data_IF_173246923700
#
_entry.id   IF_173246923700
#
_cell.length_a   1.000
_cell.length_b   1.000
_cell.length_c   1.000
_cell.angle_alpha   90.00
_cell.angle_beta   90.00
_cell.angle_gamma   90.00
#
_symmetry.space_group_name_H-M   'P 1'
#
loop_
_entity.id
_entity.type
_entity.pdbx_description
1 polymer ?
#
# COMPACT_ATOMS: atom_id res chain seq x y z
N UNK A 1 -27.28 -0.49 15.05
CA UNK A 1 -26.46 -0.96 13.58
C UNK A 1 -25.37 0.02 13.30
N UNK A 2 -24.11 0.72 13.82
CA UNK A 2 -23.44 1.40 13.54
C UNK A 2 -23.11 1.04 12.05
N UNK A 3 -23.53 1.80 11.21
CA UNK A 3 -23.28 1.80 9.89
C UNK A 3 -21.75 2.33 9.38
N UNK A 4 -20.85 1.04 9.32
CA UNK A 4 -19.16 1.16 9.36
C UNK A 4 -18.89 1.18 7.70
N UNK A 5 -19.46 1.65 6.76
CA UNK A 5 -19.37 1.76 5.36
C UNK A 5 -18.07 2.66 5.19
N UNK A 6 -17.39 2.27 4.61
CA UNK A 6 -16.10 2.99 3.71
C UNK A 6 -16.97 4.61 3.92
N UNK A 7 -18.45 4.35 3.12
CA UNK A 7 -19.01 6.42 2.78
C UNK A 7 -19.36 6.89 4.02
N UNK A 8 -20.02 6.42 5.52
CA UNK A 8 -20.40 6.82 6.87
C UNK A 8 -18.89 7.39 7.41
N UNK A 9 -17.67 6.44 6.74
CA UNK A 9 -16.42 6.66 7.72
C UNK A 9 -15.41 7.71 7.25
N UNK A 10 -16.19 7.73 6.08
CA UNK A 10 -15.07 9.10 5.03
C UNK A 10 -13.71 8.59 4.13
N UNK A 11 -13.74 7.62 4.32
CA UNK A 11 -12.87 6.02 3.51
C UNK A 11 -12.85 6.40 1.66
N UNK A 12 -14.03 7.39 1.17
CA UNK A 12 -14.03 7.16 -0.21
C UNK A 12 -13.32 7.45 -1.50
N UNK A 13 -11.86 8.38 -0.86
CA UNK A 13 -10.94 8.61 -1.42
C UNK A 13 -11.07 7.32 -2.81
N UNK A 14 -11.02 8.02 -4.16
CA UNK A 14 -10.29 6.81 -5.08
C UNK A 14 -8.89 7.51 -5.40
N UNK A 15 -7.72 7.65 -5.74
CA UNK A 15 -6.32 8.77 -6.07
C UNK A 15 -6.29 8.25 -7.61
N UNK A 16 -7.26 7.25 -8.31
CA UNK A 16 -7.11 6.62 -9.47
C UNK A 16 -7.87 7.43 -10.46
N UNK A 17 -9.21 8.11 -9.68
CA UNK A 17 -10.27 9.03 -10.12
C UNK A 17 -10.12 10.25 -9.73
N UNK A 18 -9.25 10.80 -8.72
CA UNK A 18 -9.39 11.97 -8.07
C UNK A 18 -7.51 11.64 -7.64
N UNK A 19 -6.86 11.92 -8.45
CA UNK A 19 -5.41 11.68 -8.25
C UNK A 19 -4.72 12.95 -6.95
N UNK A 20 -5.64 14.08 -7.20
CA UNK A 20 -4.74 14.94 -5.87
C UNK A 20 -5.46 14.26 -4.43
N UNK A 21 -5.93 13.59 -4.72
CA UNK A 21 -6.46 13.07 -2.69
C UNK A 21 -5.23 11.68 -2.96
N UNK A 22 -4.35 11.41 -3.76
CA UNK A 22 -3.21 10.54 -3.49
C UNK A 22 -2.39 11.00 -1.91
N UNK A 23 -2.37 9.50 -1.28
CA UNK A 23 -2.54 8.45 -1.49
C UNK A 23 -3.91 7.40 -1.08
N UNK A 24 -5.22 9.06 -0.94
CA UNK A 24 -6.18 8.56 -0.02
C UNK A 24 -6.15 8.04 1.46
N UNK A 25 -7.55 8.10 2.07
CA UNK A 25 -7.13 7.94 3.76
C UNK A 25 -6.98 6.63 3.84
N UNK A 26 -5.80 6.39 4.84
CA UNK A 26 -5.55 5.34 5.07
C UNK A 26 -6.37 5.16 6.42
N UNK A 27 -6.36 3.72 6.74
CA UNK A 27 -7.25 3.26 8.22
C UNK A 27 -5.77 2.83 9.15
N UNK A 28 -6.26 3.49 10.08
CA UNK A 28 -5.12 3.91 11.50
C UNK A 28 -5.87 2.48 12.54
N UNK A 29 -7.04 1.48 12.37
CA UNK A 29 -7.42 0.64 13.03
C UNK A 29 -7.21 -0.39 12.54
N UNK A 30 -7.17 -2.07 13.07
CA UNK A 30 -7.15 -3.16 12.33
C UNK A 30 -8.93 -3.39 11.84
N UNK A 31 -8.81 -3.81 10.38
CA UNK A 31 -9.97 -3.90 9.81
C UNK A 31 -10.06 -4.96 9.26
N UNK A 32 -11.19 -5.95 8.92
CA UNK A 32 -11.72 -6.56 7.61
C UNK A 32 -12.60 -5.28 6.44
N UNK A 33 -12.01 -5.43 5.38
CA UNK A 33 -12.84 -4.75 4.12
C UNK A 33 -13.64 -5.72 3.75
N UNK A 34 -14.89 -5.66 3.29
CA UNK A 34 -16.03 -6.52 2.77
C UNK A 34 -16.58 -5.40 1.77
N UNK A 35 -16.56 -5.96 0.87
CA UNK A 35 -18.02 -4.91 -0.32
C UNK A 35 -17.47 -3.46 0.09
N UNK A 36 -18.77 -2.69 0.56
CA UNK A 36 -18.64 -1.67 0.76
C UNK A 36 -18.27 -1.33 2.48
N UNK A 37 -18.26 -1.97 3.25
CA UNK A 37 -18.07 -2.01 4.98
C UNK A 37 -16.88 -2.59 5.72
N UNK A 38 -16.27 -1.85 6.07
CA UNK A 38 -15.18 -1.58 7.25
C UNK A 38 -15.01 -2.12 8.57
N UNK A 39 -15.37 -3.47 8.47
CA UNK A 39 -15.59 -4.44 9.44
C UNK A 39 -14.28 -4.27 10.63
N UNK A 40 -15.09 -4.03 11.90
CA UNK A 40 -13.55 -3.61 13.32
C UNK A 40 -13.07 -5.04 13.41
N UNK A 41 -11.93 -5.39 13.66
CA UNK A 41 -11.41 -6.35 14.30
C UNK A 41 -10.93 -6.23 15.44
N UNK A 42 -11.54 -7.38 16.47
CA UNK A 42 -11.06 -6.94 17.64
C UNK A 42 -9.90 -7.95 18.20
N UNK A 43 -8.43 -7.36 18.21
CA UNK A 43 -7.09 -8.35 18.60
C UNK A 43 -7.11 -9.12 19.81
N UNK A 44 -6.31 -9.97 19.25
CA UNK A 44 -5.94 -11.18 19.97
C UNK A 44 -4.43 -11.31 19.45
N UNK A 45 -4.16 -11.91 21.13
CA UNK A 45 -2.40 -12.12 21.09
C UNK A 45 -3.00 -13.83 20.23
N UNK A 46 -2.90 -13.72 19.01
CA UNK A 46 -3.15 -15.08 18.39
C UNK A 46 -2.91 -14.43 17.02
N UNK A 47 -2.60 -15.66 15.89
CA UNK A 47 -2.63 -15.00 14.65
C UNK A 47 -3.68 -14.69 14.59
N UNK A 48 -3.42 -13.96 13.03
CA UNK A 48 -4.93 -13.14 12.47
C UNK A 48 -6.21 -13.64 12.22
N UNK A 49 -6.16 -15.04 11.88
CA UNK A 49 -7.73 -15.31 11.62
C UNK A 49 -8.70 -16.06 13.09
N UNK A 50 -8.02 -15.86 14.15
CA UNK A 50 -8.35 -16.14 15.61
C UNK A 50 -8.92 -14.89 16.15
N UNK A 51 -8.63 -13.53 15.18
CA UNK A 51 -9.06 -12.15 15.40
C UNK A 51 -10.48 -12.04 15.46
N UNK A 52 -11.56 -11.49 16.36
CA UNK A 52 -12.57 -11.35 15.87
C UNK A 52 -13.31 -10.37 15.32
N UNK A 53 -14.06 -10.37 14.85
CA UNK A 53 -14.77 -9.30 13.75
C UNK A 53 -16.23 -9.14 14.60
N UNK A 54 -16.23 -7.47 14.55
CA UNK A 54 -17.38 -7.08 14.99
C UNK A 54 -18.28 -7.04 14.55
N UNK A 55 -19.08 -8.01 14.09
CA UNK A 55 -20.27 -8.22 13.33
C UNK A 55 -21.69 -7.59 13.86
N UNK A 56 -21.99 -6.31 14.11
CA UNK A 56 -22.73 -5.35 14.27
C UNK A 56 -24.17 -6.46 14.34
N UNK A 57 -24.66 -6.52 15.50
CA UNK A 57 -25.92 -7.22 15.99
C UNK A 57 -26.07 -8.74 16.11
N UNK A 58 -24.72 -9.72 16.26
CA UNK A 58 -25.30 -10.62 16.82
C UNK A 58 -24.20 -10.80 17.87
N UNK A 59 -24.54 -11.61 19.18
CA UNK A 59 -24.05 -11.45 20.58
C UNK A 59 -22.40 -12.79 20.20
N UNK A 60 -23.05 -13.90 19.46
CA UNK A 60 -21.13 -14.25 19.49
C UNK A 60 -20.12 -13.33 18.22
N UNK A 61 -19.11 -13.67 19.17
CA UNK A 61 -17.79 -12.73 18.06
C UNK A 61 -17.15 -14.45 17.24
N UNK A 62 -17.56 -13.85 16.23
CA UNK A 62 -17.01 -15.07 15.06
C UNK A 62 -15.29 -14.44 15.03
N UNK A 63 -14.52 -15.78 14.70
CA UNK A 63 -12.89 -15.27 14.30
C UNK A 63 -13.06 -15.19 12.93
N UNK A 64 -12.23 -14.22 12.74
CA UNK A 64 -12.07 -13.58 11.58
C UNK A 64 -11.82 -14.96 9.96
N UNK A 65 -11.55 -15.63 9.93
CA UNK A 65 -11.45 -17.14 9.32
C UNK A 65 -12.69 -17.77 8.67
N UNK A 66 -13.85 -17.62 10.52
CA UNK A 66 -14.86 -18.50 10.30
C UNK A 66 -15.59 -17.19 9.38
N UNK A 67 -15.50 -16.06 9.58
CA UNK A 67 -16.02 -15.29 8.51
C UNK A 67 -15.84 -15.41 7.31
N UNK A 68 -14.45 -15.30 7.03
CA UNK A 68 -14.19 -15.40 5.55
C UNK A 68 -14.49 -16.62 4.72
N UNK A 69 -14.63 -17.80 6.00
CA UNK A 69 -15.13 -19.02 5.19
C UNK A 69 -16.75 -18.83 4.74
N UNK A 70 -17.61 -18.36 5.72
CA UNK A 70 -18.76 -17.83 5.63
C UNK A 70 -19.25 -17.11 3.95
N UNK A 71 -17.84 -16.44 3.83
CA UNK A 71 -18.12 -15.06 2.69
C UNK A 71 -17.88 -16.00 1.42
N UNK A 72 -17.10 -17.23 1.25
CA UNK A 72 -16.88 -18.27 0.49
C UNK A 72 -15.01 -17.92 -0.25
N UNK A 73 -14.43 -16.97 0.67
CA UNK A 73 -13.10 -16.32 0.71
C UNK A 73 -12.23 -17.15 1.68
N UNK A 74 -10.69 -16.84 0.99
CA UNK A 74 -9.37 -17.90 1.81
C UNK A 74 -9.71 -17.37 2.86
N UNK A 75 -9.18 -18.36 3.81
CA UNK A 75 -8.55 -18.10 5.07
C UNK A 75 -7.44 -17.28 5.01
N UNK A 76 -7.10 -16.38 6.51
CA UNK A 76 -5.86 -15.77 6.82
C UNK A 76 -4.21 -16.33 6.23
N UNK A 77 -4.37 -17.33 6.92
CA UNK A 77 -3.50 -18.63 6.68
C UNK A 77 -2.63 -18.52 4.76
N UNK A 78 -4.24 -18.76 4.02
CA UNK A 78 -3.78 -19.25 3.03
C UNK A 78 -3.64 -17.73 2.06
N UNK A 79 -3.38 -16.64 2.47
CA UNK A 79 -3.16 -14.94 1.84
C UNK A 79 -1.55 -14.64 1.88
N UNK A 80 -1.13 -14.27 1.00
CA UNK A 80 -0.19 -13.16 1.05
C UNK A 80 -0.24 -12.12 2.06
N UNK A 81 0.97 -11.38 3.12
CA UNK A 81 0.85 -10.35 3.79
C UNK A 81 1.18 -9.45 2.64
N UNK A 82 1.17 -8.27 2.17
CA UNK A 82 1.29 -7.03 1.73
C UNK A 82 1.42 -5.62 2.07
N UNK A 83 2.82 -5.50 2.73
CA UNK A 83 3.03 -3.78 3.23
C UNK A 83 2.72 -3.26 1.64
N UNK A 84 1.58 -2.27 2.19
CA UNK A 84 0.74 -1.08 1.08
C UNK A 84 1.42 0.23 1.84
N UNK A 85 2.42 1.05 0.60
CA UNK A 85 2.96 2.29 1.61
C UNK A 85 2.29 3.71 0.91
N UNK A 86 1.18 3.41 -0.22
CA UNK A 86 0.40 4.00 -1.09
C UNK A 86 -0.53 3.71 -1.05
N UNK A 87 -1.85 4.02 -2.06
CA UNK A 87 -2.81 3.93 -2.57
C UNK A 87 -3.63 2.65 -2.07
N UNK A 88 -2.67 1.53 -2.14
CA UNK A 88 -3.61 0.12 -1.73
C UNK A 88 -3.19 -0.17 -0.10
N UNK A 89 -2.86 1.11 0.63
CA UNK A 89 -3.78 0.92 1.83
C UNK A 89 -4.94 1.96 1.87
N UNK A 90 -5.57 2.57 1.17
CA UNK A 90 -6.71 3.41 0.95
C UNK A 90 -8.00 2.22 0.45
N UNK A 91 -8.76 2.08 1.75
CA UNK A 91 -10.12 1.37 1.28
C UNK A 91 -10.61 1.73 0.07
N UNK A 92 -11.40 2.95 -0.14
CA UNK A 92 -11.89 3.18 -1.29
C UNK A 92 -11.14 2.96 -2.69
N UNK A 93 -9.91 3.25 -2.49
CA UNK A 93 -9.29 3.23 -4.26
C UNK A 93 -8.94 1.35 -4.44
N UNK A 94 -8.97 0.47 -3.25
CA UNK A 94 -8.84 -0.88 -3.50
C UNK A 94 -10.32 -1.59 -3.61
N UNK A 95 -11.30 -1.03 -3.25
CA UNK A 95 -12.70 -1.36 -3.22
C UNK A 95 -12.94 -0.99 -4.69
N UNK A 96 -12.78 0.34 -5.10
CA UNK A 96 -12.92 0.39 -6.46
C UNK A 96 -12.08 -0.30 -7.70
N UNK A 97 -10.99 -0.45 -7.09
CA UNK A 97 -9.70 -1.57 -8.04
C UNK A 97 -10.36 -3.17 -8.13
N UNK A 98 -11.30 -3.69 -7.14
CA UNK A 98 -11.43 -4.97 -7.53
C UNK A 98 -12.89 -4.77 -7.86
N UNK A 99 -13.58 -3.70 -8.00
CA UNK A 99 -14.93 -3.81 -7.78
C UNK A 99 -15.13 -3.77 -9.77
N UNK A 100 -14.31 -3.01 -9.71
CA UNK A 100 -14.08 -2.77 -11.44
C UNK A 100 -13.92 -4.00 -12.06
N UNK A 101 -12.70 -4.61 -11.51
CA UNK A 101 -12.62 -5.84 -12.40
C UNK A 101 -14.20 -7.47 -12.10
N UNK A 102 -14.60 -7.42 -11.13
CA UNK A 102 -15.58 -8.01 -10.51
C UNK A 102 -14.70 -9.08 -9.62
N UNK A 103 -13.79 -9.04 -9.11
CA UNK A 103 -13.52 -9.93 -7.91
C UNK A 103 -13.51 -9.33 -6.51
N UNK A 104 -13.66 -10.31 -5.61
CA UNK A 104 -14.08 -10.00 -4.54
C UNK A 104 -12.97 -9.27 -3.99
N UNK A 105 -13.50 -8.38 -2.81
CA UNK A 105 -12.61 -7.05 -2.12
C UNK A 105 -12.20 -7.78 -0.46
N UNK A 106 -12.74 -8.70 0.49
CA UNK A 106 -12.25 -9.20 0.92
C UNK A 106 -10.92 -9.22 1.68
N UNK A 107 -10.67 -8.39 2.59
CA UNK A 107 -9.22 -8.52 2.67
C UNK A 107 -8.74 -8.13 4.31
N UNK A 108 -8.14 -8.36 4.63
CA UNK A 108 -7.73 -7.85 6.10
C UNK A 108 -6.68 -6.55 6.10
N UNK A 109 -7.04 -6.01 6.72
CA UNK A 109 -6.00 -4.50 6.46
C UNK A 109 -5.74 -4.03 8.11
N UNK A 110 -4.30 -3.99 8.39
CA UNK A 110 -3.79 -4.62 9.88
C UNK A 110 -2.88 -3.05 9.79
N UNK A 111 -2.71 -2.40 10.64
CA UNK A 111 -1.75 -1.08 11.01
C UNK A 111 -0.40 -1.85 11.84
N UNK A 112 1.02 -1.70 11.14
CA UNK A 112 1.95 -3.03 11.20
C UNK A 112 2.82 -1.92 11.53
N UNK A 113 3.44 -2.42 12.88
CA UNK A 113 4.70 -1.46 12.73
C UNK A 113 6.14 -2.01 12.04
N UNK A 114 6.81 -1.58 11.11
CA UNK A 114 7.76 -1.77 10.13
C UNK A 114 8.81 -1.17 10.71
N UNK A 115 10.38 -1.92 10.96
CA UNK A 115 11.54 -1.44 10.80
C UNK A 115 12.12 -1.40 10.08
N UNK A 116 13.29 -0.40 9.63
CA UNK A 116 14.10 -0.38 8.12
C UNK A 116 13.60 0.22 6.82
N UNK A 117 12.16 0.81 6.62
CA UNK A 117 11.36 0.97 5.92
C UNK A 117 10.94 2.29 6.53
N UNK A 118 11.34 3.53 5.23
CA UNK A 118 10.85 4.70 4.82
C UNK A 118 10.12 5.36 4.21
N UNK A 119 9.50 6.02 3.68
CA UNK A 119 8.54 6.50 2.81
C UNK A 119 8.89 7.37 2.07
N UNK A 120 8.69 7.39 0.72
CA UNK A 120 9.35 8.41 -0.50
C UNK A 120 8.44 8.63 -1.54
N UNK A 121 9.04 9.38 -2.41
CA UNK A 121 8.12 9.24 -4.08
C UNK A 121 8.82 8.59 -4.65
N UNK A 122 8.07 8.14 -5.64
CA UNK A 122 8.79 7.15 -6.65
C UNK A 122 9.17 8.28 -7.74
N UNK A 123 10.41 8.32 -8.54
CA UNK A 123 10.79 9.44 -9.61
C UNK A 123 10.02 8.71 -10.83
N UNK A 124 8.85 8.91 -10.72
CA UNK A 124 7.88 8.60 -12.02
C UNK A 124 6.66 9.47 -11.63
N UNK A 125 5.88 10.04 -12.70
CA UNK A 125 4.81 10.44 -12.76
C UNK A 125 3.40 9.26 -12.76
N UNK A 126 2.83 8.57 -12.05
CA UNK A 126 1.93 7.51 -12.05
C UNK A 126 0.66 7.73 -13.39
N UNK A 127 -0.01 6.72 -13.62
CA UNK A 127 -1.02 7.05 -14.66
C UNK A 127 -2.34 7.98 -14.51
N UNK A 128 -2.59 7.85 -13.37
CA UNK A 128 -3.30 8.90 -12.84
C UNK A 128 -2.93 10.19 -12.83
N UNK A 129 -1.83 10.51 -13.15
CA UNK A 129 -0.73 11.95 -13.07
C UNK A 129 -0.59 12.10 -11.65
N UNK A 130 -0.50 11.49 -10.75
CA UNK A 130 0.09 12.31 -9.40
C UNK A 130 1.37 11.50 -9.37
N UNK A 131 2.73 11.91 -8.80
CA UNK A 131 3.66 11.21 -7.67
C UNK A 131 3.19 10.36 -7.01
N UNK A 132 3.31 8.74 -7.01
CA UNK A 132 3.25 7.88 -6.26
C UNK A 132 4.06 7.59 -5.08
N UNK A 133 3.59 7.38 -3.65
CA UNK A 133 4.44 6.78 -2.73
C UNK A 133 5.09 5.44 -3.05
N UNK A 134 6.70 5.43 -2.79
CA UNK A 134 7.81 4.01 -2.90
C UNK A 134 8.49 4.32 -1.46
N UNK A 135 8.73 2.40 -1.17
CA UNK A 135 9.46 2.43 -0.69
C UNK A 135 11.19 3.28 -0.57
N UNK A 136 11.76 2.87 0.58
CA UNK A 136 13.02 3.25 0.48
C UNK A 136 13.60 2.66 1.78
N UNK A 137 14.72 1.88 1.53
CA UNK A 137 15.68 1.35 3.03
C UNK A 137 16.10 2.33 3.99
N UNK A 138 15.63 2.19 5.19
CA UNK A 138 15.88 3.31 6.29
C UNK A 138 16.53 2.19 7.32
N UNK A 139 17.55 2.02 7.90
CA UNK A 139 17.74 1.02 9.19
C UNK A 139 17.53 1.69 10.26
N UNK A 140 17.20 3.16 10.38
CA UNK A 140 16.88 3.72 11.71
C UNK A 140 15.38 4.02 11.69
N UNK A 141 14.25 3.87 11.11
CA UNK A 141 13.32 4.11 10.50
C UNK A 141 12.66 3.00 11.37
N UNK A 142 11.31 3.63 12.02
CA UNK A 142 10.30 2.63 12.70
C UNK A 142 8.76 3.31 11.90
N UNK A 143 8.35 2.74 10.98
CA UNK A 143 7.36 3.25 10.38
C UNK A 143 5.66 3.04 10.52
N UNK A 144 4.71 3.03 10.90
CA UNK A 144 3.49 2.59 10.87
C UNK A 144 3.11 2.66 9.65
N UNK A 145 3.12 0.99 8.75
CA UNK A 145 2.43 1.23 7.67
C UNK A 145 1.07 -0.28 7.73
N UNK A 146 0.04 -0.01 6.52
CA UNK A 146 -0.93 -1.19 6.56
C UNK A 146 -0.38 -2.12 5.63
N UNK A 147 -0.46 -3.40 6.22
CA UNK A 147 -0.35 -4.83 5.91
C UNK A 147 -1.53 -5.19 5.37
N UNK A 148 -1.70 -5.79 4.14
CA UNK A 148 -2.94 -6.08 3.70
C UNK A 148 -3.25 -7.45 3.72
N UNK A 149 -3.83 -8.31 3.80
CA UNK A 149 -3.79 -10.29 3.63
C UNK A 149 -4.52 -10.51 1.95
N UNK A 150 -3.50 -10.12 1.25
CA UNK A 150 -4.58 -10.68 -0.74
C UNK A 150 -4.39 -12.01 -0.72
N UNK A 151 -5.68 -12.36 -0.68
CA UNK A 151 -5.56 -14.07 -1.73
C UNK A 151 -4.93 -13.85 -3.24
N UNK A 152 -4.95 -15.15 -4.04
CA UNK A 152 -4.00 -15.23 -5.03
C UNK A 152 -4.90 -14.69 -6.26
N UNK A 153 -6.21 -13.94 -6.31
CA UNK A 153 -6.89 -13.17 -7.23
C UNK A 153 -6.38 -11.94 -7.18
N UNK A 154 -6.39 -11.65 -6.02
CA UNK A 154 -6.43 -9.84 -5.20
C UNK A 154 -4.99 -9.87 -5.85
N UNK A 155 -3.88 -10.73 -5.39
CA UNK A 155 -2.42 -10.18 -5.78
C UNK A 155 -2.04 -10.01 -6.95
N UNK A 156 -2.86 -11.08 -7.79
CA UNK A 156 -2.68 -10.94 -8.79
C UNK A 156 -2.80 -9.89 -10.01
N UNK A 157 -4.45 -9.05 -9.49
CA UNK A 157 -4.68 -7.81 -9.70
C UNK A 157 -3.89 -6.84 -9.46
N UNK A 158 -3.50 -6.93 -8.23
CA UNK A 158 -2.02 -5.78 -7.73
C UNK A 158 -0.99 -6.23 -9.04
N UNK A 159 -0.74 -7.23 -8.80
CA UNK A 159 0.70 -7.13 -9.71
C UNK A 159 0.26 -6.57 -10.87
N UNK A 160 -0.31 -6.61 -11.95
CA UNK A 160 -1.44 -6.52 -13.49
C UNK A 160 -1.60 -5.14 -13.06
N UNK A 161 -1.53 -4.52 -11.89
CA UNK A 161 -1.73 -2.64 -12.35
C UNK A 161 -0.15 -2.17 -11.48
N UNK A 162 0.44 -2.83 -10.81
CA UNK A 162 2.01 -2.23 -10.24
C UNK A 162 2.92 -2.79 -11.51
N UNK A 163 3.12 -3.40 -12.57
CA UNK A 163 4.12 -3.76 -13.10
C UNK A 163 3.83 -3.31 -14.66
N UNK A 164 5.01 -3.04 -15.21
CA UNK A 164 6.52 -3.06 -15.00
C UNK A 164 6.78 -1.64 -14.37
N UNK A 165 5.95 -0.61 -13.74
CA UNK A 165 6.86 0.11 -12.85
C UNK A 165 7.49 0.07 -11.85
N UNK A 166 6.63 -1.07 -11.03
CA UNK A 166 7.31 -1.79 -9.70
C UNK A 166 7.83 -2.73 -9.71
N UNK A 167 8.44 -2.84 -8.62
CA UNK A 167 8.70 -4.91 -8.48
C UNK A 167 8.05 -5.02 -7.17
N UNK A 168 8.11 -6.76 -7.30
CA UNK A 168 7.98 -7.23 -5.77
C UNK A 168 9.11 -7.68 -5.18
N UNK A 169 9.32 -7.42 -3.89
CA UNK A 169 10.18 -8.19 -2.89
C UNK A 169 9.35 -8.77 -1.54
N UNK A 170 10.10 -9.89 -1.30
CA UNK A 170 9.65 -10.39 -0.05
C UNK A 170 10.41 -9.81 1.03
N UNK A 171 10.10 -9.07 2.32
CA UNK A 171 11.02 -8.64 3.10
C UNK A 171 10.91 -9.72 4.28
N UNK A 172 11.99 -10.08 4.55
CA UNK A 172 11.87 -11.67 5.93
C UNK A 172 12.08 -10.41 7.02
N UNK A 173 11.40 -11.03 7.85
CA UNK A 173 11.06 -10.24 9.41
C UNK A 173 12.22 -10.44 10.14
N UNK A 174 13.35 -11.30 10.24
CA UNK A 174 14.64 -10.93 11.04
C UNK A 174 15.13 -9.97 10.77
N UNK A 175 15.63 -9.52 9.23
CA UNK A 175 15.94 -8.10 8.68
C UNK A 175 15.45 -7.12 8.94
N UNK A 176 13.73 -7.46 8.82
CA UNK A 176 12.77 -5.87 8.11
C UNK A 176 11.93 -6.24 9.83
N UNK A 177 11.78 -6.03 10.98
CA UNK A 177 11.10 -6.31 11.87
C UNK A 177 9.69 -5.75 11.77
N UNK A 178 8.75 -6.89 11.95
CA UNK A 178 7.70 -6.05 11.72
C UNK A 178 6.49 -6.42 12.68
N UNK A 179 6.09 -5.78 13.42
CA UNK A 179 5.20 -6.10 14.81
C UNK A 179 3.48 -5.89 14.61
N UNK A 180 2.95 -6.96 14.28
CA UNK A 180 1.37 -6.32 14.67
C UNK A 180 1.04 -6.06 15.73
N UNK A 181 -0.25 -5.46 15.75
CA UNK A 181 -1.42 -5.13 17.36
C UNK A 181 -1.30 -6.00 18.07
N UNK A 182 -1.03 -7.15 17.82
CA UNK A 182 -1.44 -8.90 18.53
C UNK A 182 -0.11 -8.98 19.56
N UNK A 183 1.20 -8.28 19.08
CA UNK A 183 2.48 -8.50 19.59
C UNK A 183 2.89 -9.45 18.57
N UNK A 184 2.56 -10.38 17.13
CA UNK A 184 2.91 -11.15 16.50
C UNK A 184 4.05 -10.55 15.57
N UNK A 185 5.55 -10.96 15.75
CA UNK A 185 6.35 -10.50 15.03
C UNK A 185 6.50 -11.63 13.37
N UNK A 186 5.88 -10.84 12.22
CA UNK A 186 5.85 -11.78 11.23
C UNK A 186 7.11 -11.84 10.61
N UNK A 187 6.59 -13.20 10.34
CA UNK A 187 7.69 -13.76 9.37
C UNK A 187 8.57 -13.57 8.04
N UNK A 188 7.55 -12.56 7.41
CA UNK A 188 7.84 -12.22 6.24
C UNK A 188 6.73 -11.23 5.83
N UNK A 189 6.85 -10.38 4.70
CA UNK A 189 5.74 -9.68 4.15
C UNK A 189 6.19 -9.11 2.93
N UNK A 190 5.27 -9.05 1.83
CA UNK A 190 6.09 -8.59 0.28
C UNK A 190 5.70 -7.07 0.42
N UNK A 191 6.35 -6.17 -0.53
CA UNK A 191 6.35 -4.93 -0.47
C UNK A 191 6.51 -4.61 -2.15
N UNK A 192 5.87 -3.75 -2.68
CA UNK A 192 6.23 -3.31 -3.67
C UNK A 192 7.69 -1.77 -4.00
N UNK A 193 8.65 -2.09 -4.40
CA UNK A 193 9.42 -0.65 -4.75
C UNK A 193 9.52 -0.55 -6.61
N UNK A 194 9.90 0.52 -6.29
CA UNK A 194 9.76 1.63 -7.47
C UNK A 194 11.07 1.39 -8.36
N UNK A 195 10.68 0.36 -9.89
CA UNK A 195 11.82 0.30 -11.13
C UNK A 195 12.08 1.38 -11.66
N UNK A 196 11.55 3.09 -10.95
CA UNK A 196 12.19 3.78 -11.76
C UNK A 196 13.39 4.40 -10.71
N UNK A 197 13.51 4.34 -9.31
CA UNK A 197 14.07 4.61 -8.11
C UNK A 197 13.40 5.82 -7.70
N UNK A 198 13.59 6.67 -6.75
CA UNK A 198 13.32 7.82 -5.55
C UNK A 198 13.40 8.95 -6.23
N UNK A 199 12.10 10.04 -6.24
CA UNK A 199 12.70 11.52 -6.79
C UNK A 199 13.20 12.28 -5.37
N UNK A 200 14.34 12.44 -5.64
CA UNK A 200 15.34 13.32 -4.70
C UNK A 200 15.08 14.39 -4.39
N UNK A 201 15.44 15.05 -3.11
CA UNK A 201 15.47 16.54 -3.08
C UNK A 201 17.22 16.81 -3.38
N UNK A 202 17.48 18.16 -3.63
CA UNK A 202 18.57 18.81 -4.07
C UNK A 202 19.95 17.92 -3.60
N UNK A 203 19.93 17.42 -2.42
CA UNK A 203 21.35 16.94 -1.34
C UNK A 203 20.75 15.81 -1.59
N UNK A 204 20.04 15.05 -2.82
CA UNK A 204 20.19 13.67 -3.15
C UNK A 204 19.58 12.94 -2.12
N UNK A 205 18.64 13.43 -0.98
CA UNK A 205 17.89 12.73 -0.27
C UNK A 205 16.49 12.08 -0.67
N UNK A 206 15.79 11.07 -0.24
CA UNK A 206 14.80 10.68 -1.05
C UNK A 206 13.64 12.12 -0.23
N UNK A 207 12.25 12.55 -0.93
CA UNK A 207 11.57 13.00 -0.94
C UNK A 207 10.99 12.71 -0.12
N UNK A 208 10.07 13.23 1.18
CA UNK A 208 9.20 12.54 1.87
C UNK A 208 7.91 11.90 1.13
N UNK A 209 7.56 10.61 1.33
CA UNK A 209 6.10 10.64 0.67
C UNK A 209 5.04 10.39 1.74
N UNK A 210 4.05 10.21 0.84
CA UNK A 210 2.03 10.15 1.93
C UNK A 210 1.48 11.54 2.05
N UNK A 211 2.48 12.53 1.79
CA UNK A 211 1.90 14.16 1.77
C UNK A 211 0.84 14.18 1.65
N UNK A 212 0.82 15.68 1.51
CA UNK A 212 -0.65 16.32 0.47
C UNK A 212 0.07 16.58 -1.03
N UNK A 213 -0.72 15.87 -1.97
CA UNK A 213 -0.48 15.72 -3.16
C UNK A 213 -0.33 17.23 -3.87
N UNK A 214 -0.84 17.86 -3.69
CA UNK A 214 -1.41 19.43 -4.24
C UNK A 214 -0.20 20.43 -3.80
N UNK A 215 0.00 19.95 -2.81
CA UNK A 215 1.36 20.84 -1.77
C UNK A 215 3.05 20.41 -2.70
N UNK A 216 2.95 18.88 -2.69
CA UNK A 216 4.07 18.48 -3.40
C UNK A 216 4.08 18.68 -4.65
N UNK A 217 3.03 18.61 -5.70
CA UNK A 217 2.68 18.92 -7.48
C UNK A 217 3.31 20.91 -7.61
N UNK A 218 2.86 21.53 -6.22
CA UNK A 218 2.99 23.18 -6.38
C UNK A 218 4.55 23.36 -6.27
N UNK A 219 5.33 22.49 -5.34
CA UNK A 219 7.01 22.48 -4.73
C UNK A 219 7.63 22.18 -6.54
N UNK A 220 7.35 20.69 -7.01
CA UNK A 220 7.82 20.51 -7.96
C UNK A 220 7.74 21.10 -8.98
N UNK A 221 6.43 22.32 -9.68
CA UNK A 221 6.31 22.89 -10.42
C UNK A 221 7.03 24.36 -10.18
N UNK A 222 7.17 24.77 -8.91
CA UNK A 222 7.89 25.95 -8.30
C UNK A 222 9.54 25.73 -8.86
N UNK A 223 10.19 24.44 -8.84
CA UNK A 223 11.71 24.39 -8.77
C UNK A 223 11.60 23.68 -10.05
N UNK A 224 10.73 23.53 -10.88
CA UNK A 224 11.35 23.40 -12.38
C UNK A 224 10.12 23.89 -13.13
N UNK A 225 11.29 24.82 -14.15
CA UNK A 225 10.75 25.43 -15.23
C UNK A 225 10.12 24.66 -16.43
N UNK A 226 10.80 23.06 -16.89
CA UNK A 226 10.41 21.84 -17.60
C UNK A 226 9.25 21.68 -17.19
N UNK A 227 8.98 21.12 -16.09
CA UNK A 227 7.56 20.56 -15.27
C UNK A 227 6.23 21.79 -15.80
N UNK A 228 6.77 23.17 -15.14
CA UNK A 228 5.62 24.03 -15.44
C UNK A 228 5.27 24.23 -17.12
N UNK A 229 5.85 24.33 -18.04
CA UNK A 229 5.72 24.56 -19.11
C UNK A 229 4.99 23.61 -20.03
N UNK A 230 5.39 21.96 -19.43
CA UNK A 230 4.77 20.75 -19.80
C UNK A 230 3.66 20.90 -19.30
N UNK A 231 3.73 20.27 -17.99
CA UNK A 231 2.45 20.17 -17.01
C UNK A 231 1.40 21.04 -16.87
N UNK A 232 2.10 22.04 -16.92
CA UNK A 232 1.10 23.77 -16.37
C UNK A 232 1.05 24.07 -15.43
N UNK A 233 0.89 25.57 -14.83
CA UNK A 233 1.07 26.37 -14.02
C UNK A 233 0.92 25.63 -12.13
N UNK A 234 -0.02 24.74 -12.32
CA UNK A 234 -0.88 24.30 -10.91
C UNK A 234 -0.86 22.79 -11.19
N UNK A 235 -1.31 22.03 -9.78
CA UNK A 235 -1.32 20.65 -9.47
C UNK A 235 -2.68 20.01 -10.54
N UNK A 236 -3.86 21.23 -10.71
CA UNK A 236 -4.93 20.51 -11.38
C UNK A 236 -4.33 20.97 -12.84
N UNK A 237 -3.67 21.36 -13.87
CA UNK A 237 -3.36 21.49 -14.54
C UNK A 237 -2.45 20.44 -14.74
N UNK A 238 -1.64 19.95 -13.81
CA UNK A 238 -0.56 18.75 -13.98
C UNK A 238 -1.21 17.47 -14.05
N UNK A 239 -2.68 17.33 -13.35
CA UNK A 239 -2.78 16.21 -12.96
C UNK A 239 -3.65 15.64 -14.63
N UNK A 240 -4.07 16.73 -15.11
CA UNK A 240 -5.01 16.88 -16.50
C UNK A 240 -4.69 16.45 -17.17
N UNK A 241 -3.16 16.98 -17.62
CA UNK A 241 -2.38 16.91 -18.66
C UNK A 241 -1.85 15.48 -18.36
N UNK A 242 -1.36 15.34 -17.13
CA UNK A 242 -0.34 13.86 -17.18
C UNK A 242 -1.26 12.24 -17.62
N UNK A 243 -2.74 12.67 -16.68
CA UNK A 243 -3.60 11.65 -17.18
C UNK A 243 -3.83 11.72 -18.17
N UNK A 244 -4.16 12.50 -19.43
CA UNK A 244 -4.68 12.32 -20.24
C UNK A 244 -3.78 12.09 -21.26
N UNK A 245 -2.26 12.34 -21.13
CA UNK A 245 -1.90 12.06 -22.18
C UNK A 245 -0.12 11.22 -22.02
N UNK A 246 0.12 9.82 -22.50
CA UNK A 246 1.07 9.36 -22.19
C UNK A 246 2.25 9.89 -22.41
N UNK A 247 2.44 10.84 -23.79
CA UNK A 247 4.11 11.29 -24.23
C UNK A 247 4.28 11.99 -23.32
N UNK A 248 3.02 13.17 -22.72
CA UNK A 248 3.29 14.37 -21.86
C UNK A 248 3.73 13.28 -20.50
N UNK A 249 3.14 12.50 -19.76
CA UNK A 249 4.04 11.62 -18.73
C UNK A 249 5.18 11.13 -18.37
N UNK A 250 5.54 10.65 -19.55
CA UNK A 250 6.91 10.04 -20.45
C UNK A 250 7.93 11.33 -19.81
N UNK A 251 7.67 12.31 -20.88
CA UNK A 251 8.45 13.47 -20.55
C UNK A 251 8.66 14.33 -19.61
N UNK A 252 7.52 13.93 -18.79
CA UNK A 252 7.77 14.96 -16.89
C UNK A 252 8.48 13.77 -16.22
N UNK A 253 8.23 12.73 -16.48
CA UNK A 253 9.50 11.78 -16.10
C UNK A 253 10.48 11.71 -15.79
N UNK A 254 10.69 11.67 -17.54
CA UNK A 254 11.89 11.86 -17.73
C UNK A 254 12.85 13.28 -17.43
N UNK A 255 11.93 14.46 -17.42
CA UNK A 255 12.46 15.55 -16.40
C UNK A 255 13.02 15.37 -15.26
N UNK A 256 13.04 14.60 -14.43
CA UNK A 256 13.24 14.36 -13.01
C UNK A 256 14.53 13.55 -12.95
N UNK A 257 15.11 12.73 -14.35
CA UNK A 257 16.14 12.45 -14.32
C UNK A 257 17.47 13.68 -14.88
N UNK A 258 16.62 14.11 -16.09
CA UNK A 258 17.52 15.36 -16.44
C UNK A 258 17.81 16.43 -15.55
N UNK A 259 16.81 16.90 -14.23
CA UNK A 259 17.11 18.19 -13.69
C UNK A 259 17.82 17.18 -12.32
N UNK A 260 18.36 15.85 -12.25
CA UNK A 260 19.42 15.56 -11.36
C UNK A 260 18.20 15.08 -10.31
N UNK A 261 16.79 15.10 -10.43
CA UNK A 261 15.91 14.61 -8.92
C UNK A 261 15.86 13.42 -8.66
N UNK A 262 16.52 12.07 -9.16
CA UNK A 262 16.76 10.52 -9.17
C UNK A 262 18.16 10.26 -8.13
N UNK A 263 17.12 9.26 -7.27
CA UNK A 263 18.22 8.80 -6.92
C UNK A 263 17.63 7.02 -6.80
N UNK A 264 18.74 6.53 -7.00
CA UNK A 264 18.71 4.89 -7.18
C UNK A 264 18.36 4.17 -5.98
N UNK A 265 17.28 2.80 -6.03
CA UNK A 265 17.52 1.96 -5.00
C UNK A 265 17.65 0.73 -5.43
N UNK A 266 18.77 0.11 -5.22
CA UNK A 266 19.17 -1.54 -5.61
C UNK A 266 18.91 -1.98 -4.36
N UNK A 267 18.79 -1.74 -3.22
CA UNK A 267 18.75 -2.12 -1.96
C UNK A 267 17.92 -3.09 -1.79
N UNK A 268 16.76 -3.30 -2.43
CA UNK A 268 15.93 -4.32 -2.75
C UNK A 268 15.70 -5.32 -3.52
N UNK A 269 16.75 -4.94 -4.50
CA UNK A 269 17.17 -6.36 -5.64
C UNK A 269 17.62 -7.72 -5.06
N UNK A 270 18.02 -7.66 -3.23
CA UNK A 270 18.49 -8.80 -3.27
C UNK A 270 17.01 -9.54 -2.74
N UNK A 271 15.76 -9.22 -2.42
CA UNK A 271 14.96 -9.63 -1.88
C UNK A 271 13.73 -9.76 -2.91
N UNK A 272 13.84 -9.79 -3.94
CA UNK A 272 13.20 -9.40 -5.40
C UNK A 272 12.26 -10.39 -5.16
N UNK A 273 11.31 -10.96 -5.35
CA UNK A 273 10.30 -12.20 -5.24
C UNK A 273 10.16 -12.40 -6.94
N UNK A 274 10.22 -14.15 -6.59
CA UNK A 274 9.92 -14.76 -8.09
C UNK A 274 8.57 -15.25 -7.58
N UNK A 275 7.83 -15.25 -8.41
CA UNK A 275 6.56 -15.74 -8.84
C UNK A 275 6.17 -16.95 -8.23
N UNK A 276 7.45 -18.05 -8.77
CA UNK A 276 7.88 -19.09 -8.83
C UNK A 276 7.91 -19.58 -6.92
N UNK A 277 8.11 -18.75 -6.35
CA UNK A 277 8.25 -18.72 -4.37
C UNK A 277 7.50 -18.26 -4.23
N UNK A 278 6.28 -17.87 -4.46
CA UNK A 278 5.13 -17.17 -3.58
C UNK A 278 4.78 -18.04 -2.11
N UNK A 279 5.29 -17.53 -0.81
CA UNK A 279 4.76 -17.83 0.00
C UNK A 279 3.72 -17.34 0.54
N UNK A 280 2.91 -18.05 1.69
CA UNK A 280 1.77 -18.23 2.31
C UNK A 280 1.86 -17.49 3.48
N UNK A 281 1.17 -16.73 4.49
CA UNK A 281 1.18 -16.26 5.91
C UNK A 281 1.57 -17.23 6.20
N UNK A 282 0.78 -18.40 6.65
CA UNK A 282 0.88 -19.53 7.12
C UNK A 282 2.57 -20.32 6.58
N UNK A 283 3.02 -20.04 5.71
CA UNK A 283 4.32 -20.59 5.50
C UNK A 283 5.21 -19.92 6.18
N UNK A 284 4.93 -18.55 6.24
CA UNK A 284 5.85 -17.59 7.16
C UNK A 284 5.50 -17.49 8.47
N UNK A 285 6.18 -18.21 9.53
CA UNK A 285 6.38 -18.43 11.11
C UNK A 285 6.10 -17.20 11.54
N UNK A 286 5.40 -17.08 12.56
CA UNK A 286 5.80 -15.86 13.57
C UNK A 286 7.30 -16.05 14.06
N UNK A 287 8.35 -14.91 14.06
CA UNK A 287 9.37 -14.94 14.80
C UNK A 287 9.33 -14.88 16.53
N UNK A 288 10.17 -15.66 16.90
CA UNK A 288 10.69 -15.81 18.73
C UNK A 288 9.81 -16.22 19.46
N UNK A 289 8.69 -17.27 19.13
CA UNK A 289 7.63 -17.28 20.03
C UNK A 289 6.75 -16.34 20.33
N UNK A 290 6.96 -15.01 19.15
CA UNK A 290 6.02 -14.03 19.52
C UNK A 290 4.66 -13.75 20.05
N UNK A 291 3.61 -14.94 20.00
CA UNK A 291 2.78 -15.28 19.96
C UNK A 291 2.93 -16.68 21.30
N UNK A 292 1.88 -16.58 21.98
CA UNK A 292 2.09 -17.97 22.96
C UNK A 292 1.53 -18.79 22.27
N UNK A 293 2.52 -20.35 22.92
CA UNK A 293 2.11 -21.62 21.74
C UNK A 293 0.76 -21.86 22.27
N UNK A 294 -0.48 -21.98 21.16
CA UNK A 294 -1.66 -22.45 21.08
C UNK A 294 -2.15 -23.43 22.08
#
# INVERSE_FOLDING_TARGET
>A
MTHRSIEALGFTDVPALQPLTYPGRIIDEPVLLSGKELLALRVRRQRLGNWLVDCGGVPEKETLDSVLDRLGQASTGSRYPVISVGSNAAPGQVSHKFGRIGIADEMPMIPVKVRGVSIGLSAHISPAGYVASAPYLDPEAETPLVVTWLDAAQLKVVDDTEFPGYRRALLPGDAFPMTMPSGERLGGAYIYFSAYGMLADRNGAPRPGGGDQAALLRELLTESRALRELLGPDPESWVRRAGADEAVRDNGTSVFREEGWLTLQPEFLPYESDDSELRLYDHLPALDGSLPES
#
